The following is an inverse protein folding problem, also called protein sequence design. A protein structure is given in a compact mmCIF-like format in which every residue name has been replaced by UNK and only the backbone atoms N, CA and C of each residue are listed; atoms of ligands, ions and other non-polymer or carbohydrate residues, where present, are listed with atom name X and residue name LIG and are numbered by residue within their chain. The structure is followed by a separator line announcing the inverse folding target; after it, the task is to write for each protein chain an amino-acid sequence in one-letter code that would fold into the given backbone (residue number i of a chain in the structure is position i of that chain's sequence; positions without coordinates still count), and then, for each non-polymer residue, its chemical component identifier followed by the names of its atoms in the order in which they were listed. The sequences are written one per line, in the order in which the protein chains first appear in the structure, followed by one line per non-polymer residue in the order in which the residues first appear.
data_IF_063191201884
#
_entry.id   IF_063191201884
#
_cell.length_a   1.000
_cell.length_b   1.000
_cell.length_c   1.000
_cell.angle_alpha   90.00
_cell.angle_beta   90.00
_cell.angle_gamma   90.00
#
_symmetry.space_group_name_H-M   'P 1'
#
loop_
_entity.id
_entity.type
_entity.pdbx_description
1 polymer ?
#
# COMPACT_ATOMS: atom_id res chain seq x y z
N UNK A 1 -20.08 67.64 -30.45
CA UNK A 1 -19.25 66.92 -29.45
C UNK A 1 -19.88 66.10 -28.61
N UNK A 2 -18.95 65.11 -27.98
CA UNK A 2 -19.70 63.91 -28.99
C UNK A 2 -20.50 63.22 -27.50
N UNK A 3 -20.76 61.93 -27.49
CA UNK A 3 -21.61 60.96 -26.61
C UNK A 3 -20.43 60.02 -25.78
N UNK A 4 -20.03 59.93 -24.72
CA UNK A 4 -19.33 59.25 -24.31
C UNK A 4 -19.76 58.03 -24.08
N UNK A 5 -18.86 57.16 -24.10
CA UNK A 5 -18.97 55.35 -24.27
C UNK A 5 -19.70 55.11 -22.94
N UNK A 6 -20.71 54.30 -22.67
CA UNK A 6 -21.04 53.82 -20.86
C UNK A 6 -19.68 52.51 -20.85
N UNK A 7 -18.92 52.52 -20.34
CA UNK A 7 -17.96 51.81 -20.05
C UNK A 7 -18.77 50.62 -18.52
N UNK A 8 -19.57 49.67 -19.32
CA UNK A 8 -20.28 48.74 -18.58
C UNK A 8 -19.15 48.05 -17.47
N UNK A 9 -19.11 48.60 -16.08
CA UNK A 9 -18.59 48.02 -15.13
C UNK A 9 -18.75 46.20 -14.80
N UNK A 10 -19.61 45.81 -15.51
CA UNK A 10 -20.31 44.69 -14.95
C UNK A 10 -19.14 43.45 -14.94
N UNK A 11 -18.78 43.55 -16.09
CA UNK A 11 -17.88 42.42 -16.78
C UNK A 11 -16.32 42.55 -15.59
N UNK A 12 -15.95 42.95 -15.12
CA UNK A 12 -14.74 42.96 -14.29
C UNK A 12 -14.99 42.45 -13.01
N UNK A 13 -16.74 42.99 -12.56
CA UNK A 13 -16.97 42.46 -11.16
C UNK A 13 -17.40 40.83 -11.14
N UNK A 14 -18.36 40.49 -12.84
CA UNK A 14 -18.63 38.86 -12.61
C UNK A 14 -17.24 38.55 -12.93
N UNK A 15 -15.60 38.74 -13.46
CA UNK A 15 -14.75 37.95 -13.47
C UNK A 15 -13.97 37.49 -11.84
N UNK A 16 -14.58 38.76 -11.25
CA UNK A 16 -13.55 39.02 -9.60
C UNK A 16 -14.54 38.17 -8.77
N UNK A 17 -16.04 37.86 -9.36
CA UNK A 17 -17.02 36.70 -8.34
C UNK A 17 -16.41 35.76 -8.93
N UNK A 18 -16.39 35.32 -9.98
CA UNK A 18 -15.94 33.83 -10.91
C UNK A 18 -14.28 33.35 -9.98
N UNK A 19 -13.45 34.20 -9.89
CA UNK A 19 -12.23 33.93 -9.27
C UNK A 19 -11.96 33.49 -7.59
N UNK A 20 -13.34 34.06 -7.32
CA UNK A 20 -13.20 33.52 -5.75
C UNK A 20 -14.38 32.71 -5.57
N UNK A 21 -14.67 32.21 -6.45
CA UNK A 21 -15.58 30.69 -6.60
C UNK A 21 -14.86 29.49 -7.18
N UNK A 22 -13.42 29.69 -7.34
CA UNK A 22 -12.67 28.78 -7.98
C UNK A 22 -12.70 27.70 -6.67
N UNK A 23 -13.49 26.05 -6.31
CA UNK A 23 -13.14 25.72 -5.33
C UNK A 23 -11.22 25.22 -5.19
N UNK A 24 -10.89 25.31 -3.94
CA UNK A 24 -9.77 24.98 -4.02
C UNK A 24 -9.48 23.83 -4.46
N UNK A 25 -8.19 23.66 -5.49
CA UNK A 25 -7.30 22.56 -6.49
C UNK A 25 -7.11 21.86 -4.97
N UNK A 26 -7.84 20.34 -4.80
CA UNK A 26 -7.54 19.66 -4.22
C UNK A 26 -6.51 18.65 -4.44
N UNK A 27 -4.91 19.63 -4.46
CA UNK A 27 -3.63 18.80 -4.96
C UNK A 27 -3.43 17.70 -4.32
N UNK A 28 -3.82 16.52 -4.71
CA UNK A 28 -3.11 15.45 -3.92
C UNK A 28 -2.02 15.52 -3.74
N UNK A 29 -0.95 15.89 -2.51
CA UNK A 29 0.47 16.15 -2.95
C UNK A 29 1.27 14.83 -2.70
N UNK A 30 0.69 13.46 -2.14
CA UNK A 30 0.95 12.37 -1.87
C UNK A 30 0.44 11.78 -3.06
N UNK A 31 1.80 11.16 -3.64
CA UNK A 31 2.36 9.86 -4.83
C UNK A 31 2.80 8.56 -4.17
N UNK A 32 2.40 8.07 -4.86
CA UNK A 32 2.99 6.13 -4.47
C UNK A 32 3.33 5.58 -5.31
N UNK A 33 4.10 4.80 -5.65
CA UNK A 33 4.85 4.08 -6.84
C UNK A 33 4.00 2.91 -6.48
N UNK A 34 3.06 2.26 -7.92
CA UNK A 34 2.04 1.10 -7.27
C UNK A 34 3.06 -0.49 -7.79
N UNK A 35 2.81 -0.87 -6.28
CA UNK A 35 3.56 -2.33 -6.22
C UNK A 35 2.92 -3.50 -6.01
N UNK A 36 2.64 -4.60 -6.48
CA UNK A 36 2.28 -5.81 -6.76
C UNK A 36 2.11 -6.11 -4.46
N UNK A 37 0.94 -6.81 -3.73
CA UNK A 37 1.01 -7.21 -2.30
C UNK A 37 2.00 -7.87 -2.22
N UNK A 38 2.42 -8.57 -2.80
CA UNK A 38 3.88 -9.52 -2.41
C UNK A 38 4.96 -8.48 -2.59
N UNK A 39 5.46 -7.79 -2.85
CA UNK A 39 6.59 -6.60 -3.01
C UNK A 39 6.65 -5.72 -2.22
N UNK A 40 5.16 -4.84 -1.84
CA UNK A 40 4.45 -4.36 -0.22
C UNK A 40 5.27 -5.18 0.90
N UNK A 41 5.16 -6.34 0.95
CA UNK A 41 5.10 -7.09 1.87
C UNK A 41 6.71 -7.73 1.66
N UNK A 42 7.40 -7.77 1.16
CA UNK A 42 8.58 -8.33 1.09
C UNK A 42 9.63 -6.70 0.84
N UNK A 43 9.00 -5.92 0.64
CA UNK A 43 9.94 -4.51 1.29
C UNK A 43 9.48 -3.78 2.39
N UNK A 44 8.44 -4.16 2.90
CA UNK A 44 8.25 -3.55 4.66
C UNK A 44 9.11 -4.05 5.63
N UNK A 45 9.87 -3.82 6.53
CA UNK A 45 10.76 -4.11 7.49
C UNK A 45 9.94 -4.50 8.53
N UNK A 46 8.36 -4.84 8.62
CA UNK A 46 7.70 -5.06 9.45
C UNK A 46 6.36 -5.30 8.89
N UNK A 47 5.62 -6.64 8.93
CA UNK A 47 4.08 -6.81 8.30
C UNK A 47 3.44 -7.53 9.80
N UNK A 48 2.32 -6.50 10.48
CA UNK A 48 1.61 -6.88 11.61
C UNK A 48 -0.27 -7.65 11.06
N UNK A 49 -0.94 -8.28 11.56
CA UNK A 49 -2.09 -8.12 12.00
C UNK A 49 -2.56 -7.20 13.33
N UNK A 50 -3.16 -6.14 13.56
CA UNK A 50 -3.61 -5.35 14.42
C UNK A 50 -5.22 -4.87 14.34
N UNK A 51 -5.20 -4.43 15.85
CA UNK A 51 -6.39 -3.62 15.77
C UNK A 51 -6.02 -2.08 16.13
N UNK A 52 -6.59 -1.29 15.69
CA UNK A 52 -6.29 0.57 16.31
C UNK A 52 -7.31 0.69 17.31
N UNK A 53 -6.92 0.40 18.39
CA UNK A 53 -7.24 0.64 20.69
C UNK A 53 -7.33 2.72 20.35
N UNK A 54 -6.40 3.73 19.92
CA UNK A 54 -6.16 4.94 19.85
C UNK A 54 -5.34 5.43 19.02
N UNK A 55 -6.36 7.03 18.84
CA UNK A 55 -5.23 7.98 18.79
C UNK A 55 -4.94 9.06 19.38
N UNK A 56 -3.32 9.52 18.90
CA UNK A 56 -3.22 10.73 19.20
C UNK A 56 -1.97 11.33 18.22
N UNK A 57 -2.39 12.80 18.70
CA UNK A 57 -1.46 13.55 17.90
C UNK A 57 0.00 14.00 18.82
N UNK A 58 0.80 13.86 18.01
CA UNK A 58 2.26 13.97 18.65
C UNK A 58 2.84 15.00 18.01
N UNK A 59 4.41 15.54 18.37
CA UNK A 59 5.32 16.10 17.88
C UNK A 59 6.02 15.36 16.99
N UNK A 60 6.39 15.27 15.94
CA UNK A 60 6.78 14.69 14.67
C UNK A 60 8.65 14.50 15.60
N UNK A 61 9.53 15.34 16.25
CA UNK A 61 10.66 15.44 16.67
C UNK A 61 10.56 15.95 18.28
N UNK A 62 11.55 16.12 18.92
CA UNK A 62 11.84 16.84 20.14
C UNK A 62 12.61 18.46 19.95
N UNK A 63 12.54 18.72 18.71
CA UNK A 63 13.38 20.01 19.05
C UNK A 63 12.03 20.80 18.52
N UNK A 64 12.08 22.09 19.10
CA UNK A 64 10.83 22.83 19.57
C UNK A 64 10.38 23.54 18.05
N UNK A 65 11.32 23.72 17.14
CA UNK A 65 11.47 24.65 16.16
C UNK A 65 10.49 23.45 15.36
N UNK A 66 10.83 22.51 15.15
CA UNK A 66 9.46 21.59 14.31
C UNK A 66 8.43 21.36 14.20
N UNK A 67 7.46 22.04 13.38
CA UNK A 67 5.93 22.68 13.40
C UNK A 67 5.49 21.42 13.43
N UNK A 68 6.26 19.88 12.66
CA UNK A 68 5.37 19.02 11.95
C UNK A 68 5.01 17.44 13.57
N UNK A 69 3.24 16.91 12.62
CA UNK A 69 3.13 16.49 13.68
C UNK A 69 2.87 15.41 13.13
N UNK A 70 2.89 14.13 14.20
CA UNK A 70 2.11 12.78 13.42
C UNK A 70 0.62 12.26 14.24
N UNK A 71 0.31 11.36 13.69
CA UNK A 71 -0.47 10.66 14.45
C UNK A 71 0.43 9.38 15.11
N UNK A 72 0.31 9.17 16.71
CA UNK A 72 0.64 7.95 16.99
C UNK A 72 -0.52 7.05 17.30
N UNK A 73 -1.04 5.94 16.87
CA UNK A 73 -2.25 5.14 16.88
C UNK A 73 -1.46 4.07 18.13
N UNK A 74 -2.16 3.78 19.02
CA UNK A 74 -2.00 2.76 20.08
C UNK A 74 -2.75 1.48 19.41
N UNK A 75 -1.75 0.14 19.36
CA UNK A 75 -2.58 -0.69 18.54
C UNK A 75 -2.60 -1.90 19.24
N UNK A 76 -3.58 -2.75 19.24
CA UNK A 76 -3.30 -4.29 19.60
C UNK A 76 -2.68 -5.44 18.84
N UNK A 77 -1.81 -5.70 18.89
CA UNK A 77 -1.36 -6.41 17.83
C UNK A 77 -1.42 -7.63 18.11
N UNK A 78 -2.14 -8.58 16.83
CA UNK A 78 -2.75 -9.74 16.59
C UNK A 78 -1.56 -10.90 16.46
N UNK A 79 -1.09 -10.76 15.26
CA UNK A 79 0.21 -11.43 14.73
C UNK A 79 1.27 -10.67 13.90
N UNK A 80 2.06 -11.26 13.98
CA UNK A 80 3.61 -10.61 13.26
C UNK A 80 3.26 -11.80 12.39
N UNK A 81 3.83 -11.12 11.18
CA UNK A 81 4.57 -11.99 9.81
C UNK A 81 5.80 -11.92 9.39
N UNK A 82 6.18 -10.44 9.63
CA UNK A 82 8.00 -9.95 9.22
C UNK A 82 8.40 -9.10 10.58
N UNK A 83 9.17 -8.48 10.60
CA UNK A 83 10.43 -7.83 11.38
C UNK A 83 10.23 -8.49 12.92
N UNK A 84 9.95 -9.77 13.38
CA UNK A 84 10.61 -10.15 14.66
C UNK A 84 12.18 -9.86 15.16
N UNK A 85 12.79 -10.14 14.06
CA UNK A 85 14.83 -9.22 14.05
C UNK A 85 14.73 -8.25 14.67
N UNK A 86 13.86 -7.27 14.24
CA UNK A 86 13.69 -5.82 14.23
C UNK A 86 12.86 -5.38 15.38
N UNK A 87 11.91 -5.98 16.09
CA UNK A 87 10.88 -5.26 16.80
C UNK A 87 10.27 -6.66 17.74
N UNK A 88 10.46 -6.66 18.74
CA UNK A 88 9.34 -7.86 19.83
C UNK A 88 8.18 -7.91 19.89
N UNK A 89 7.53 -6.61 20.26
CA UNK A 89 6.08 -6.11 20.02
C UNK A 89 5.94 -4.90 19.41
N UNK A 90 5.30 -4.45 18.87
CA UNK A 90 4.44 -3.30 18.50
C UNK A 90 3.85 -2.87 19.20
N UNK A 91 3.49 -1.90 19.86
CA UNK A 91 2.48 -1.26 20.68
C UNK A 91 1.97 0.35 20.09
N UNK A 92 2.97 0.44 19.24
CA UNK A 92 2.45 2.26 18.68
C UNK A 92 3.04 1.99 17.26
N UNK A 93 2.27 2.68 16.63
CA UNK A 93 2.67 2.91 15.09
C UNK A 93 2.53 4.71 14.92
N UNK A 94 2.99 5.10 13.88
CA UNK A 94 3.45 6.40 13.85
C UNK A 94 3.02 6.52 12.02
N UNK A 95 2.75 7.72 11.85
CA UNK A 95 1.75 8.67 10.70
C UNK A 95 2.03 9.70 10.53
N UNK A 96 2.05 10.19 9.24
CA UNK A 96 2.32 12.10 9.21
C UNK A 96 0.54 12.49 9.43
N UNK A 97 0.61 13.65 10.47
CA UNK A 97 -1.09 14.54 10.35
C UNK A 97 -1.44 14.32 9.20
N UNK A 98 -1.29 15.54 8.05
CA UNK A 98 -1.34 15.31 6.90
C UNK A 98 -1.29 14.63 5.84
N UNK A 99 -2.57 14.26 5.35
CA UNK A 99 -2.32 13.30 4.34
C UNK A 99 -1.65 13.80 2.84
N UNK A 100 -1.60 15.10 2.51
CA UNK A 100 -0.17 15.80 1.49
C UNK A 100 1.35 15.37 1.75
N UNK A 101 1.58 14.74 3.30
CA UNK A 101 2.65 14.13 3.92
C UNK A 101 2.72 12.49 3.57
N UNK A 102 1.66 12.17 2.93
CA UNK A 102 1.25 10.56 2.98
C UNK A 102 0.81 10.05 4.67
N UNK A 103 0.07 10.92 5.11
CA UNK A 103 -0.86 10.51 6.41
C UNK A 103 -2.12 9.50 6.13
N UNK A 104 -2.13 8.48 6.74
CA UNK A 104 -3.64 7.85 7.13
C UNK A 104 -3.72 8.03 8.20
N UNK A 105 -5.05 8.02 7.82
CA UNK A 105 -6.15 8.14 9.21
C UNK A 105 -6.74 6.27 9.12
N UNK A 106 -6.75 5.69 10.16
CA UNK A 106 -6.99 4.87 10.54
C UNK A 106 -8.44 4.54 11.54
N UNK A 107 -9.04 3.81 11.30
CA UNK A 107 -10.14 3.99 12.21
C UNK A 107 -9.96 2.68 13.60
N UNK A 108 -10.44 3.84 14.43
CA UNK A 108 -10.10 2.95 16.09
C UNK A 108 -11.72 2.41 16.22
N UNK A 109 -11.53 1.00 16.13
CA UNK A 109 -12.15 0.30 16.44
C UNK A 109 -11.92 -0.89 16.95
N UNK A 110 -12.30 -1.59 17.71
CA UNK A 110 -12.48 -2.84 18.29
C UNK A 110 -13.21 -4.23 17.44
N UNK A 111 -13.85 -4.04 16.56
CA UNK A 111 -13.98 -4.84 15.57
C UNK A 111 -13.53 -5.10 14.17
N UNK A 112 -12.79 -3.93 13.48
CA UNK A 112 -12.13 -3.98 12.66
C UNK A 112 -10.57 -3.92 12.35
N UNK A 113 -9.96 -4.76 11.92
CA UNK A 113 -8.68 -5.10 12.18
C UNK A 113 -8.22 -5.17 10.70
N UNK A 114 -6.60 -4.64 10.92
CA UNK A 114 -5.65 -4.44 10.03
C UNK A 114 -4.37 -5.10 9.44
N UNK A 115 -4.28 -5.54 8.70
CA UNK A 115 -2.94 -5.71 8.00
C UNK A 115 -2.31 -4.84 7.61
N UNK A 116 -1.23 -4.42 8.33
CA UNK A 116 -0.48 -3.37 8.40
C UNK A 116 1.14 -3.38 7.85
N UNK A 117 1.93 -3.17 6.75
CA UNK A 117 2.80 -3.16 6.32
C UNK A 117 3.50 -2.03 6.93
N UNK A 118 4.71 -1.99 7.55
CA UNK A 118 5.54 -0.54 7.25
C UNK A 118 6.94 -0.71 7.94
N UNK A 119 7.58 0.35 7.95
CA UNK A 119 9.34 0.75 8.41
C UNK A 119 9.28 0.44 9.52
N UNK A 120 10.35 0.30 9.80
CA UNK A 120 10.52 0.75 11.77
C UNK A 120 12.35 1.59 11.21
N UNK A 121 12.04 2.64 12.08
CA UNK A 121 13.21 3.80 12.18
C UNK A 121 14.02 3.32 13.29
N UNK A 122 15.09 3.77 13.23
CA UNK A 122 16.38 3.77 13.94
C UNK A 122 15.82 4.22 15.26
N UNK A 123 14.83 4.19 15.87
CA UNK A 123 14.85 4.87 16.77
C UNK A 123 13.82 3.83 17.56
N UNK A 124 13.50 2.71 16.36
CA UNK A 124 12.57 1.70 16.99
C UNK A 124 10.67 1.96 16.86
N UNK A 125 10.69 2.95 16.22
CA UNK A 125 8.84 3.34 15.94
C UNK A 125 8.65 2.47 14.88
N UNK A 126 7.81 2.13 14.51
CA UNK A 126 6.93 1.77 13.73
C UNK A 126 5.96 2.67 13.22
N UNK A 127 6.40 2.75 11.71
CA UNK A 127 6.06 4.11 10.90
C UNK A 127 5.67 3.58 9.97
N UNK A 128 4.09 3.72 9.40
CA UNK A 128 3.39 4.00 7.68
C UNK A 128 2.61 4.69 7.76
N UNK A 129 2.50 5.36 5.94
CA UNK A 129 2.00 5.74 5.48
C UNK A 129 1.67 5.52 4.45
N UNK A 130 0.56 6.61 3.71
CA UNK A 130 -0.23 5.92 1.80
C UNK A 130 0.17 5.18 1.41
N UNK A 131 1.81 4.82 1.05
CA UNK A 131 2.34 4.18 -0.05
C UNK A 131 2.67 3.05 0.76
N UNK A 132 2.16 2.54 1.74
CA UNK A 132 2.51 0.89 2.47
C UNK A 132 1.20 0.48 2.25
N UNK A 133 0.91 -0.87 2.20
CA UNK A 133 0.47 -1.98 2.19
C UNK A 133 -0.41 -1.75 3.45
N UNK A 134 -1.56 -1.43 3.70
CA UNK A 134 -2.44 -1.12 4.50
C UNK A 134 -3.97 -2.04 4.46
N UNK A 135 -4.33 -2.90 4.43
CA UNK A 135 -5.74 -3.11 4.04
C UNK A 135 -6.57 -4.11 5.85
N UNK A 136 -7.90 -3.33 5.38
CA UNK A 136 -8.99 -4.39 6.33
C UNK A 136 -8.30 -5.26 6.04
N UNK A 137 -8.47 -6.30 7.11
CA UNK A 137 -8.21 -7.87 7.03
C UNK A 137 -9.33 -8.42 6.29
N UNK A 138 -10.76 -8.38 6.47
CA UNK A 138 -11.36 -9.27 5.10
C UNK A 138 -11.62 -8.57 4.21
N UNK A 139 -10.63 -7.67 3.52
CA UNK A 139 -10.88 -7.57 2.03
C UNK A 139 -9.30 -8.03 1.48
N UNK A 140 -8.80 -8.62 2.88
CA UNK A 140 -7.71 -9.64 1.29
C UNK A 140 -8.51 -11.07 1.32
N UNK A 141 -7.76 -11.47 -0.23
CA UNK A 141 -7.94 -12.26 -0.69
C UNK A 141 -7.42 -14.03 0.50
N UNK A 142 -7.84 -14.63 0.54
CA UNK A 142 -6.91 -16.14 0.78
C UNK A 142 -5.78 -16.42 0.32
N UNK A 143 -5.61 -16.17 -0.97
CA UNK A 143 -4.41 -16.11 -1.55
C UNK A 143 -3.17 -15.54 -1.01
N UNK A 144 -3.71 -13.72 -0.61
CA UNK A 144 -2.88 -12.79 0.38
C UNK A 144 -2.72 -12.93 1.58
N UNK A 145 -3.49 -13.80 2.45
CA UNK A 145 -3.16 -14.13 3.85
C UNK A 145 -2.62 -15.53 3.66
N UNK A 146 -2.38 -16.52 2.73
CA UNK A 146 -1.42 -17.44 2.97
C UNK A 146 0.28 -16.82 2.60
N UNK A 147 0.25 -15.78 1.89
CA UNK A 147 1.20 -15.30 1.52
C UNK A 147 1.61 -14.51 2.82
N UNK A 148 1.41 -14.15 3.64
CA UNK A 148 2.08 -13.71 4.83
C UNK A 148 2.77 -14.68 5.84
N UNK A 149 2.56 -15.95 5.20
CA UNK A 149 3.71 -17.07 5.83
C UNK A 149 5.22 -16.58 5.90
N UNK A 150 5.91 -16.62 6.93
CA UNK A 150 6.89 -15.94 6.70
C UNK A 150 7.77 -16.56 6.09
N UNK A 151 7.55 -17.97 6.04
CA UNK A 151 8.49 -19.07 5.65
C UNK A 151 8.37 -19.48 3.74
N UNK A 152 7.23 -18.70 3.65
CA UNK A 152 6.62 -18.44 1.85
C UNK A 152 6.83 -17.25 1.33
N UNK A 153 7.37 -16.12 1.96
CA UNK A 153 7.32 -14.98 0.96
C UNK A 153 7.73 -14.55 0.12
N UNK A 154 8.19 -15.49 -0.63
CA UNK A 154 8.76 -15.35 -2.00
C UNK A 154 9.71 -14.09 -2.24
N UNK A 155 10.11 -13.11 -1.38
CA UNK A 155 10.93 -12.11 -1.53
C UNK A 155 12.10 -12.03 -2.57
N UNK A 156 13.14 -13.54 -2.83
CA UNK A 156 13.74 -13.79 -3.56
C UNK A 156 13.79 -13.63 -5.17
N UNK A 157 12.32 -13.35 -5.71
CA UNK A 157 11.68 -12.97 -7.25
C UNK A 157 11.50 -11.44 -7.13
N UNK A 158 11.79 -10.96 -8.15
CA UNK A 158 11.56 -9.44 -7.95
C UNK A 158 10.28 -9.64 -9.28
N UNK A 159 9.16 -8.61 -8.95
CA UNK A 159 8.03 -8.81 -10.05
C UNK A 159 8.24 -6.74 -11.01
N UNK A 160 8.22 -7.30 -11.90
CA UNK A 160 8.29 -6.25 -12.54
C UNK A 160 6.87 -5.50 -13.70
N UNK A 161 6.29 -4.54 -13.06
CA UNK A 161 4.95 -3.37 -13.83
C UNK A 161 5.35 -3.29 -15.17
N UNK A 162 4.50 -3.89 -16.03
CA UNK A 162 4.19 -3.93 -17.16
C UNK A 162 3.14 -2.76 -17.56
N UNK A 163 3.75 -1.50 -18.03
CA UNK A 163 2.51 -0.30 -18.30
C UNK A 163 2.40 -0.47 -19.57
N UNK A 164 2.67 -0.66 -20.42
CA UNK A 164 2.58 -0.38 -21.77
C UNK A 164 3.60 -1.70 -22.71
N UNK A 165 3.18 -1.93 -23.99
CA UNK A 165 4.11 -2.93 -24.49
C UNK A 165 4.83 -1.92 -25.48
N UNK A 166 6.36 -2.79 -25.97
CA UNK A 166 6.83 -3.90 -25.24
C UNK A 166 7.03 -4.10 -24.07
N UNK A 167 7.00 -5.42 -23.12
CA UNK A 167 7.18 -5.57 -22.29
C UNK A 167 7.98 -6.91 -22.20
N UNK A 168 9.32 -7.25 -21.11
CA UNK A 168 9.84 -8.36 -21.39
C UNK A 168 10.38 -8.02 -19.88
N UNK A 169 10.76 -9.55 -19.26
CA UNK A 169 11.97 -9.83 -17.96
C UNK A 169 13.24 -10.15 -18.65
N UNK A 170 13.84 -9.11 -17.74
CA UNK A 170 15.44 -8.96 -18.02
C UNK A 170 16.15 -10.36 -17.62
N UNK A 171 15.36 -10.45 -16.19
CA UNK A 171 16.42 -11.89 -15.58
C UNK A 171 15.27 -12.46 -15.70
N UNK A 172 16.15 -13.82 -15.02
CA UNK A 172 15.28 -15.49 -14.69
C UNK A 172 14.84 -15.20 -13.34
N UNK A 173 14.75 -14.57 -12.45
CA UNK A 173 13.90 -14.08 -11.35
C UNK A 173 13.11 -13.31 -11.35
N UNK A 174 12.43 -12.98 -12.31
CA UNK A 174 11.53 -11.67 -12.81
C UNK A 174 10.25 -12.40 -12.77
N UNK A 175 9.03 -11.76 -12.38
CA UNK A 175 7.67 -12.11 -12.85
C UNK A 175 7.18 -10.94 -13.73
N UNK A 176 6.57 -10.87 -14.63
CA UNK A 176 6.01 -9.58 -15.55
C UNK A 176 4.42 -9.49 -14.65
N UNK A 177 4.18 -8.14 -14.52
CA UNK A 177 2.66 -7.96 -13.55
C UNK A 177 2.13 -7.06 -15.08
N UNK A 178 1.06 -7.72 -15.59
CA UNK A 178 0.19 -7.26 -16.34
C UNK A 178 -1.20 -6.36 -16.34
N UNK A 179 -1.53 -6.28 -14.50
CA UNK A 179 -2.93 -6.02 -14.39
C UNK A 179 -3.07 -4.71 -15.07
N UNK A 180 -2.38 -4.06 -15.16
CA UNK A 180 -2.45 -2.48 -15.71
C UNK A 180 -2.44 -2.45 -17.13
N UNK A 181 -1.60 -3.06 -17.98
CA UNK A 181 -1.79 -2.96 -19.26
C UNK A 181 -3.17 -3.78 -19.71
N UNK A 182 -3.49 -4.69 -19.21
CA UNK A 182 -4.71 -5.92 -19.60
C UNK A 182 -6.02 -5.49 -19.23
N UNK A 183 -6.11 -4.66 -17.89
CA UNK A 183 -6.89 -4.83 -16.78
C UNK A 183 -7.14 -2.82 -17.14
N UNK A 184 -6.50 -1.95 -17.03
CA UNK A 184 -6.01 -0.32 -16.77
C UNK A 184 -6.35 -0.46 -15.22
N UNK A 185 -6.07 -1.28 -14.36
CA UNK A 185 -6.31 -1.51 -13.19
C UNK A 185 -4.84 -2.18 -12.34
N UNK A 186 -5.06 -1.72 -11.26
CA UNK A 186 -3.33 -1.91 -10.52
C UNK A 186 -3.52 -2.92 -9.78
N UNK A 187 -4.04 -3.40 -8.87
CA UNK A 187 -5.03 -4.85 -8.53
C UNK A 187 -5.94 -5.27 -8.71
N UNK A 188 -5.93 -5.71 -10.05
CA UNK A 188 -6.34 -6.62 -10.96
C UNK A 188 -6.24 -8.00 -10.75
N UNK A 189 -6.42 -9.11 -11.51
CA UNK A 189 -6.36 -10.40 -11.44
C UNK A 189 -4.99 -11.02 -10.71
N UNK A 190 -4.25 -10.52 -11.35
CA UNK A 190 -2.72 -10.98 -10.82
C UNK A 190 -2.52 -10.59 -9.54
N UNK A 191 -2.81 -9.70 -8.82
CA UNK A 191 -2.45 -9.08 -7.41
C UNK A 191 -3.68 -9.69 -6.33
N UNK A 192 -4.98 -10.01 -7.20
CA UNK A 192 -6.02 -11.02 -6.04
C UNK A 192 -5.56 -12.46 -6.35
N UNK A 193 -4.53 -13.21 -7.43
CA UNK A 193 -4.94 -14.70 -7.24
C UNK A 193 -3.67 -15.23 -7.85
N UNK A 194 -2.66 -14.41 -8.05
CA UNK A 194 -1.11 -14.73 -8.33
C UNK A 194 0.13 -14.59 -7.41
N UNK A 195 1.21 -15.03 -7.22
CA UNK A 195 2.67 -14.77 -6.68
C UNK A 195 3.37 -15.53 -7.10
N UNK A 196 4.70 -14.49 -7.51
CA UNK A 196 5.95 -15.28 -8.01
C UNK A 196 6.87 -15.64 -6.72
N UNK A 197 6.89 -16.88 -7.22
CA UNK A 197 7.60 -17.98 -6.54
C UNK A 197 8.98 -18.43 -7.10
N UNK A 198 9.80 -18.70 -6.21
CA UNK A 198 11.07 -19.61 -7.07
C UNK A 198 11.11 -20.52 -6.92
N UNK A 199 11.03 -21.25 -8.44
CA UNK A 199 11.26 -22.58 -9.03
C UNK A 199 12.34 -23.12 -8.03
N UNK A 200 12.81 -24.43 -8.10
CA UNK A 200 13.79 -25.33 -8.02
C UNK A 200 15.35 -25.10 -9.00
N UNK A 201 14.99 -25.31 -9.97
CA UNK A 201 15.96 -24.28 -11.06
C UNK A 201 16.24 -23.22 -10.71
N UNK A 202 16.10 -22.25 -9.97
CA UNK A 202 16.06 -20.58 -9.91
C UNK A 202 15.40 -19.78 -10.09
N UNK A 203 14.35 -19.58 -11.37
CA UNK A 203 13.44 -19.10 -11.74
C UNK A 203 12.46 -18.92 -11.39
N UNK A 204 11.84 -17.86 -11.52
CA UNK A 204 10.46 -17.28 -11.00
C UNK A 204 9.46 -17.40 -12.15
N UNK A 205 8.08 -17.44 -11.17
CA UNK A 205 6.95 -17.87 -12.27
C UNK A 205 5.87 -17.49 -11.49
N UNK A 206 4.32 -17.04 -11.82
CA UNK A 206 3.45 -17.01 -11.38
C UNK A 206 2.88 -18.01 -11.23
N UNK A 207 2.62 -18.50 -9.77
CA UNK A 207 2.03 -19.09 -9.26
C UNK A 207 0.51 -19.18 -8.83
N UNK A 208 -0.68 -19.41 -9.32
CA UNK A 208 -1.89 -19.35 -8.38
C UNK A 208 -1.68 -19.96 -7.58
N UNK A 209 -2.40 -19.17 -6.56
CA UNK A 209 -2.41 -20.07 -4.64
C UNK A 209 -3.25 -21.04 -5.19
N UNK A 210 -2.96 -21.98 -3.81
CA UNK A 210 -3.37 -23.80 -3.79
C UNK A 210 -5.05 -23.52 -3.81
N UNK A 211 -5.33 -23.66 -5.32
CA UNK A 211 -6.90 -24.95 -4.82
C UNK A 211 -6.01 -25.89 -4.97
N UNK A 212 -6.85 -26.47 -3.83
CA UNK A 212 -6.02 -28.00 -3.53
C UNK A 212 -5.55 -28.64 -4.79
N UNK A 213 -4.47 -29.12 -4.67
CA UNK A 213 -4.34 -30.27 -5.82
C UNK A 213 -4.73 -31.32 -5.29
N UNK A 214 -6.06 -31.81 -6.46
CA UNK A 214 -6.71 -32.93 -6.12
C UNK A 214 -5.75 -33.71 -6.26
N UNK A 215 -4.70 -34.30 -5.58
CA UNK A 215 -4.06 -35.84 -5.21
C UNK A 215 -5.57 -37.09 -6.09
N UNK A 216 -4.99 -37.25 -7.37
CA UNK A 216 -4.84 -38.41 -7.52
C UNK A 216 -3.95 -38.85 -8.41
N UNK A 217 -2.81 -39.16 -8.01
CA UNK A 217 -1.61 -39.90 -8.60
C UNK A 217 -2.21 -40.94 -7.39
N UNK A 218 -3.46 -41.76 -7.61
CA UNK A 218 -3.51 -43.35 -7.17
C UNK A 218 -2.07 -44.01 -8.24
N UNK A 219 -1.48 -44.24 -7.87
CA UNK A 219 -0.74 -45.32 -8.70
C UNK A 219 -1.32 -47.02 -9.19
N UNK A 220 -1.55 -46.94 -9.75
CA UNK A 220 -2.15 -48.37 -10.88
C UNK A 220 -0.76 -48.57 -11.04
N UNK A 221 0.44 -49.61 -10.04
CA UNK A 221 0.61 -50.92 -10.32
C UNK A 221 0.03 -52.20 -10.89
N UNK A 222 0.49 -52.50 -11.86
CA UNK A 222 0.08 -53.22 -12.83
C UNK A 222 -0.79 -55.08 -11.56
N UNK A 223 -1.48 -55.66 -12.78
CA UNK A 223 -0.71 -56.80 -13.27
C UNK A 223 -0.55 -56.91 -14.85
#
# INVERSE_FOLDING_TARGET
MPRGPWAAPGWALVLRLLALLRPPALSDACSCVPAHPQQHVCYSALVIRAKIASEKVVPASADPGDTQKMIRYEIKQIKMFKGFEKVKNVQYIYTPLDSSLCGVKLEVSSQKQYLLAGQVLNDGKVFVNLCNYIEPWENLSLLQRENLNPHHLNCDCRITTCYTVPCTISAPNECLWTDWLLQRKLYGYQAQHYVCVKLVDGTCSWHRGRLPLRKEFVGINHP
#
